data_IF_729954807969
#
_entry.id   IF_729954807969
#
_cell.length_a   1.000
_cell.length_b   1.000
_cell.length_c   1.000
_cell.angle_alpha   90.00
_cell.angle_beta   90.00
_cell.angle_gamma   90.00
#
_symmetry.space_group_name_H-M   'P 1'
#
loop_
_entity.id
_entity.type
_entity.pdbx_description
1 polymer ?
#
# COMPACT_ATOMS: atom_id res chain seq x y z
N UNK A 1 13.03 18.61 -8.88
CA UNK A 1 12.99 17.78 -7.48
C UNK A 1 12.02 16.28 -8.41
N UNK A 2 12.28 15.37 -8.77
CA UNK A 2 11.81 14.82 -9.54
C UNK A 2 10.57 14.23 -8.35
N UNK A 3 9.40 13.80 -8.69
CA UNK A 3 8.80 13.21 -8.00
C UNK A 3 8.44 11.92 -8.93
N UNK A 4 9.01 11.90 -9.90
CA UNK A 4 9.53 10.11 -10.38
C UNK A 4 9.80 9.43 -9.26
N UNK A 5 10.91 9.73 -8.71
CA UNK A 5 11.88 8.95 -7.45
C UNK A 5 11.39 8.51 -6.32
N UNK A 6 9.71 8.38 -6.30
CA UNK A 6 9.21 8.50 -4.80
C UNK A 6 8.09 7.55 -4.64
N UNK A 7 8.11 7.04 -5.56
CA UNK A 7 6.98 5.86 -6.40
C UNK A 7 7.27 5.02 -7.30
N UNK A 8 7.22 3.24 -6.95
CA UNK A 8 7.65 2.77 -7.33
C UNK A 8 6.75 2.61 -9.03
N UNK A 9 7.46 2.63 -10.37
CA UNK A 9 7.50 2.68 -11.30
C UNK A 9 6.88 1.17 -12.08
N UNK A 10 6.94 0.29 -11.55
CA UNK A 10 6.31 -1.09 -11.20
C UNK A 10 5.94 -1.66 -10.33
N UNK A 11 4.63 -2.64 -10.34
CA UNK A 11 4.06 -2.83 -9.00
C UNK A 11 5.04 -4.00 -8.65
N UNK A 12 5.43 -4.01 -6.94
CA UNK A 12 5.76 -4.17 -6.64
C UNK A 12 4.87 -5.53 -6.05
N UNK A 13 5.10 -7.22 -5.82
CA UNK A 13 4.67 -7.90 -5.37
C UNK A 13 5.25 -9.05 -4.70
N UNK A 14 4.51 -9.77 -3.13
CA UNK A 14 5.22 -10.28 -2.52
C UNK A 14 4.31 -11.58 -2.07
N UNK A 15 4.86 -12.87 -2.11
CA UNK A 15 3.85 -13.72 -1.73
C UNK A 15 3.98 -14.47 -0.03
N UNK A 16 3.46 -14.04 0.77
CA UNK A 16 3.81 -14.92 2.27
C UNK A 16 2.54 -15.90 2.39
N UNK A 17 2.80 -16.89 3.10
CA UNK A 17 2.10 -17.60 3.35
C UNK A 17 1.30 -18.03 2.23
N UNK A 18 1.40 -18.38 1.28
CA UNK A 18 0.56 -18.56 -0.18
C UNK A 18 -0.62 -17.07 -0.48
N UNK A 19 -0.35 -15.78 0.48
CA UNK A 19 -1.38 -14.71 0.43
C UNK A 19 -0.65 -13.95 -0.36
N UNK A 20 -0.42 -13.63 -1.80
CA UNK A 20 0.13 -12.59 -2.50
C UNK A 20 -0.24 -11.14 -2.03
N UNK A 21 0.76 -10.51 -1.95
CA UNK A 21 -0.13 -8.71 -1.98
C UNK A 21 0.73 -8.21 -2.97
N UNK A 22 0.22 -7.97 -3.94
CA UNK A 22 0.17 -6.63 -5.10
C UNK A 22 0.52 -5.39 -5.04
N UNK A 23 1.22 -4.06 -4.99
CA UNK A 23 1.00 -2.84 -4.66
C UNK A 23 1.79 -2.09 -5.90
N UNK A 24 0.72 -1.38 -6.61
CA UNK A 24 0.81 -0.05 -7.50
C UNK A 24 0.63 1.42 -7.06
N UNK A 25 1.43 2.17 -7.54
CA UNK A 25 1.43 3.62 -7.30
C UNK A 25 1.61 4.45 -7.79
N UNK A 26 0.58 5.85 -7.55
CA UNK A 26 0.83 6.62 -8.83
C UNK A 26 0.67 8.00 -8.06
N UNK A 27 1.42 9.19 -8.66
CA UNK A 27 1.78 10.52 -7.92
C UNK A 27 0.48 11.17 -8.50
N UNK A 28 0.13 11.65 -7.43
CA UNK A 28 -1.47 12.98 -7.53
C UNK A 28 -0.77 14.22 -7.86
N UNK A 29 -0.43 14.37 -8.91
CA UNK A 29 -0.17 15.68 -9.39
C UNK A 29 -0.88 17.01 -8.92
N UNK A 30 -2.01 16.58 -9.14
CA UNK A 30 -3.24 17.51 -8.72
C UNK A 30 -3.72 17.91 -7.29
N UNK A 31 -2.99 17.52 -6.45
CA UNK A 31 -2.79 17.04 -5.14
C UNK A 31 -1.64 17.29 -4.25
N UNK A 32 -1.21 17.63 -5.44
CA UNK A 32 0.54 18.08 -4.59
C UNK A 32 1.15 19.16 -4.85
N UNK A 33 2.03 19.93 -4.46
CA UNK A 33 2.63 21.14 -4.31
C UNK A 33 4.25 21.20 -4.10
N UNK A 34 4.79 21.12 -4.85
CA UNK A 34 6.60 20.91 -5.06
C UNK A 34 7.09 22.16 -4.65
N UNK A 35 6.39 23.24 -4.54
CA UNK A 35 7.33 24.65 -4.14
C UNK A 35 7.16 24.66 -2.52
N UNK A 36 5.98 23.46 -2.19
CA UNK A 36 6.00 23.64 -0.82
C UNK A 36 6.16 22.59 -0.11
N UNK A 37 6.95 21.36 -1.10
CA UNK A 37 7.49 20.06 -0.87
C UNK A 37 5.98 19.30 0.19
N UNK A 38 4.75 19.63 -0.87
CA UNK A 38 3.93 18.60 -0.18
C UNK A 38 3.63 17.86 -1.84
N UNK A 39 3.73 16.51 -1.12
CA UNK A 39 3.80 15.38 -2.19
C UNK A 39 2.53 14.88 -2.25
N UNK A 40 1.78 14.26 -2.93
CA UNK A 40 0.06 13.39 -2.63
C UNK A 40 0.30 11.86 -3.65
N UNK A 41 0.20 10.53 -2.98
CA UNK A 41 0.27 9.48 -3.98
C UNK A 41 -1.13 8.75 -3.87
N UNK A 42 -1.11 8.17 -4.83
CA UNK A 42 -2.70 6.88 -4.83
C UNK A 42 -1.75 5.55 -4.54
N UNK A 43 -2.24 4.71 -4.25
CA UNK A 43 -1.81 3.56 -4.12
C UNK A 43 -2.86 2.18 -4.28
N UNK A 44 -2.54 1.73 -5.26
CA UNK A 44 -3.84 0.37 -5.19
C UNK A 44 -3.17 -1.04 -4.59
N UNK A 45 -3.91 -1.84 -4.05
CA UNK A 45 -3.42 -2.92 -3.40
C UNK A 45 -4.05 -4.27 -3.89
N UNK A 46 -3.52 -4.71 -4.15
CA UNK A 46 -4.48 -6.22 -4.44
C UNK A 46 -3.84 -7.49 -3.92
N UNK A 47 -4.65 -8.45 -2.80
CA UNK A 47 -4.69 -9.04 -1.96
C UNK A 47 -5.53 -10.36 -2.72
N UNK A 48 -4.70 -11.37 -3.04
CA UNK A 48 -4.84 -12.66 -3.94
C UNK A 48 -4.37 -14.18 -2.57
N UNK A 49 -5.24 -14.76 -2.49
CA UNK A 49 -5.55 -16.36 -1.18
C UNK A 49 -4.97 -17.28 -2.39
N UNK A 50 -3.78 -17.75 -2.38
CA UNK A 50 -3.29 -18.59 -3.64
C UNK A 50 -3.18 -20.09 -2.37
N UNK A 51 -3.70 -19.94 -1.28
CA UNK A 51 -3.82 -20.92 -0.09
C UNK A 51 -5.27 -21.81 -0.89
N UNK A 52 -5.19 -23.17 -0.43
CA UNK A 52 -6.36 -24.05 -0.40
C UNK A 52 -7.26 -23.59 0.62
N UNK A 53 -6.62 -22.93 1.77
CA UNK A 53 -7.59 -22.45 2.97
C UNK A 53 -8.47 -20.97 3.13
N UNK A 54 -9.86 -20.72 3.44
CA UNK A 54 -10.20 -19.61 3.30
C UNK A 54 -9.65 -18.32 4.63
N UNK A 55 -8.92 -17.05 4.14
CA UNK A 55 -8.12 -16.29 4.79
C UNK A 55 -9.42 -15.12 5.29
N UNK A 56 -8.59 -14.33 6.09
CA UNK A 56 -9.40 -13.07 6.62
C UNK A 56 -8.72 -12.16 6.85
N UNK A 57 -8.33 -11.00 6.16
CA UNK A 57 -7.72 -9.69 7.02
C UNK A 57 -8.45 -9.19 7.99
N UNK A 58 -7.51 -9.06 8.80
CA UNK A 58 -7.75 -8.51 10.13
C UNK A 58 -8.01 -7.32 10.22
N UNK A 59 -6.02 -7.06 10.39
CA UNK A 59 -5.28 -5.60 10.47
C UNK A 59 -4.99 -5.40 9.38
N UNK A 60 -4.54 -3.89 9.45
CA UNK A 60 -3.14 -3.48 8.79
C UNK A 60 -2.13 -2.69 9.45
N UNK A 61 -0.65 -3.02 8.98
CA UNK A 61 -0.10 -1.67 9.68
C UNK A 61 0.65 -1.27 8.36
N UNK A 62 0.50 0.10 8.39
CA UNK A 62 1.98 0.92 7.86
C UNK A 62 2.75 1.31 8.28
N UNK A 63 4.02 1.38 7.91
CA UNK A 63 5.30 2.19 8.09
C UNK A 63 5.46 2.85 7.14
N UNK A 64 5.50 4.19 7.50
CA UNK A 64 5.67 5.02 6.33
C UNK A 64 6.64 6.05 6.74
N UNK A 65 7.57 5.71 5.41
CA UNK A 65 9.29 7.07 5.42
C UNK A 65 9.23 7.91 5.13
N UNK A 66 9.15 9.46 5.52
CA UNK A 66 9.38 10.22 4.14
C UNK A 66 11.10 10.08 4.36
N UNK A 67 11.40 11.20 3.40
CA UNK A 67 13.02 11.60 3.00
C UNK A 67 13.58 12.30 3.91
N UNK A 68 12.69 13.11 5.10
CA UNK A 68 13.40 13.90 6.11
C UNK A 68 13.52 13.03 7.52
N UNK A 69 13.56 11.72 7.57
CA UNK A 69 13.18 10.40 8.77
C UNK A 69 12.80 10.51 9.51
N UNK A 70 11.49 11.19 8.76
CA UNK A 70 9.89 11.23 9.35
C UNK A 70 9.18 9.98 9.38
N UNK A 71 8.98 8.86 10.56
CA UNK A 71 8.54 7.50 10.57
C UNK A 71 6.81 8.14 10.58
N UNK A 72 6.10 7.23 9.87
CA UNK A 72 4.63 7.73 10.81
C UNK A 72 4.37 6.07 10.73
N UNK A 73 3.60 5.98 11.42
CA UNK A 73 3.17 4.15 11.58
C UNK A 73 1.69 4.49 11.87
N UNK A 74 0.47 4.16 11.06
CA UNK A 74 -0.70 3.69 10.97
C UNK A 74 -1.23 1.72 10.82
N UNK A 75 -1.36 2.33 12.39
CA UNK A 75 -1.86 0.72 12.51
C UNK A 75 -3.78 0.72 12.57
N UNK A 76 -4.50 -0.45 12.64
CA UNK A 76 -6.06 -0.29 12.33
C UNK A 76 -6.45 -1.66 11.63
N UNK A 77 -7.45 -1.48 12.51
CA UNK A 77 -8.65 -2.85 11.28
C UNK A 77 -8.63 -2.88 10.55
N UNK A 78 -8.69 -4.11 9.47
CA UNK A 78 -9.66 -4.32 8.34
C UNK A 78 -8.58 -2.98 6.95
N UNK A 79 -8.92 -3.06 6.02
CA UNK A 79 -8.80 -1.97 4.54
C UNK A 79 -9.85 -1.02 4.38
N UNK A 80 -9.95 0.01 4.27
CA UNK A 80 -11.15 0.79 3.85
C UNK A 80 -12.35 0.49 4.80
N UNK A 81 -12.80 0.05 6.51
CA UNK A 81 -13.59 -0.18 6.91
C UNK A 81 -13.92 -1.50 6.87
N UNK A 82 -13.69 -2.37 6.33
CA UNK A 82 -13.88 -3.63 5.85
C UNK A 82 -12.62 -4.80 6.51
N UNK A 83 -13.08 -6.39 6.80
CA UNK A 83 -12.05 -7.21 6.63
C UNK A 83 -12.53 -8.27 6.25
N UNK A 84 -12.31 -8.13 5.06
CA UNK A 84 -12.49 -8.99 4.00
C UNK A 84 -12.04 -10.70 4.44
N UNK A 85 -12.87 -11.48 3.98
CA UNK A 85 -12.83 -12.86 4.17
C UNK A 85 -12.52 -13.44 2.20
N UNK A 86 -11.45 -13.98 1.86
CA UNK A 86 -10.97 -14.57 1.06
C UNK A 86 -10.83 -15.77 0.64
N UNK A 87 -11.62 -16.05 -0.15
CA UNK A 87 -11.82 -17.38 -0.40
C UNK A 87 -10.49 -18.27 -1.19
N UNK A 88 -10.07 -19.39 -1.43
CA UNK A 88 -9.20 -19.94 -2.44
C UNK A 88 -9.35 -19.23 -3.70
N UNK A 89 -8.50 -19.23 -4.75
CA UNK A 89 -8.16 -18.78 -6.01
C UNK A 89 -8.25 -16.94 -5.90
#
# INVERSE_FOLDING_TARGET
MDSEKYCIQEVYSEITNDVRVSVSCEPLLANSDPARNVFAFSYTITIENLSPETVQLLERHWIIRSNEQQLAEVVGPGVVGEQPVLEPG
#
